data_IF_306250849468
#
_entry.id   IF_306250849468
#
_cell.length_a   1.000
_cell.length_b   1.000
_cell.length_c   1.000
_cell.angle_alpha   90.00
_cell.angle_beta   90.00
_cell.angle_gamma   90.00
#
_symmetry.space_group_name_H-M   'P 1'
#
loop_
_entity.id
_entity.type
_entity.pdbx_description
1 polymer ?
#
# COMPACT_ATOMS: atom_id res chain seq x y z
N UNK A 1 -24.36 70.71 27.47
CA UNK A 1 -25.26 70.21 27.15
C UNK A 1 -25.45 70.05 25.71
N UNK A 2 -24.31 69.00 24.93
CA UNK A 2 -23.82 68.08 23.83
C UNK A 2 -25.19 68.27 22.98
N UNK A 3 -25.03 69.00 21.78
CA UNK A 3 -25.72 68.22 20.51
C UNK A 3 -25.32 67.11 20.01
N UNK A 4 -26.17 66.62 19.48
CA UNK A 4 -25.47 64.70 18.89
C UNK A 4 -25.24 65.10 17.55
N UNK A 5 -24.21 64.66 17.89
CA UNK A 5 -23.08 65.06 15.79
C UNK A 5 -23.78 63.63 15.05
N UNK A 6 -24.78 63.41 14.22
CA UNK A 6 -24.98 62.75 13.31
C UNK A 6 -23.42 62.46 12.47
N UNK A 7 -22.96 61.48 12.54
CA UNK A 7 -22.01 60.83 11.82
C UNK A 7 -22.87 59.69 10.56
N UNK A 8 -22.62 60.75 9.58
CA UNK A 8 -22.96 60.21 8.31
C UNK A 8 -22.04 59.48 7.60
N UNK A 9 -21.31 58.36 8.16
CA UNK A 9 -19.97 57.39 7.43
C UNK A 9 -20.93 57.36 6.04
N UNK A 10 -20.43 58.35 4.97
CA UNK A 10 -20.56 57.92 3.65
C UNK A 10 -19.58 56.60 3.18
N UNK A 11 -20.02 55.55 2.90
CA UNK A 11 -18.96 54.69 2.32
C UNK A 11 -18.28 55.21 1.02
N UNK A 12 -17.45 55.87 1.00
CA UNK A 12 -16.42 55.34 -0.06
C UNK A 12 -16.23 54.24 -0.94
N UNK A 13 -17.90 54.29 -1.69
CA UNK A 13 -17.76 52.84 -3.03
C UNK A 13 -16.53 53.64 -3.94
N UNK A 14 -15.32 53.18 -3.96
CA UNK A 14 -14.57 53.65 -4.93
C UNK A 14 -15.42 53.38 -5.82
N UNK A 15 -15.90 53.96 -7.12
CA UNK A 15 -16.61 53.49 -8.29
C UNK A 15 -15.31 53.20 -9.34
N UNK A 16 -14.61 51.90 -9.67
CA UNK A 16 -13.87 52.01 -10.62
C UNK A 16 -14.30 52.19 -12.14
N UNK A 17 -13.50 53.35 -12.65
CA UNK A 17 -14.05 53.67 -13.73
C UNK A 17 -14.65 52.93 -14.99
N UNK A 18 -15.74 53.16 -15.20
CA UNK A 18 -16.91 52.08 -16.15
C UNK A 18 -15.98 50.69 -17.19
N UNK A 19 -14.60 51.88 -17.37
CA UNK A 19 -13.73 50.68 -18.61
C UNK A 19 -12.43 49.81 -18.24
N UNK A 20 -12.25 50.01 -16.69
CA UNK A 20 -11.34 48.95 -15.98
C UNK A 20 -12.33 48.12 -15.39
N UNK A 21 -13.50 48.19 -15.19
CA UNK A 21 -15.01 47.34 -15.06
C UNK A 21 -14.79 46.48 -15.91
N UNK A 22 -15.15 46.82 -17.38
CA UNK A 22 -15.29 46.07 -18.70
C UNK A 22 -14.15 45.37 -18.90
N UNK A 23 -13.20 45.81 -18.83
CA UNK A 23 -11.74 45.01 -19.13
C UNK A 23 -11.53 43.98 -17.95
N UNK A 24 -12.09 44.10 -16.73
CA UNK A 24 -11.80 42.94 -15.67
C UNK A 24 -13.04 41.95 -15.85
N UNK A 25 -14.29 42.34 -16.16
CA UNK A 25 -15.45 41.19 -16.69
C UNK A 25 -14.92 40.19 -17.94
N UNK A 26 -14.14 41.00 -18.87
CA UNK A 26 -13.78 40.18 -19.79
C UNK A 26 -12.68 39.34 -19.75
N UNK A 27 -11.37 39.64 -18.78
CA UNK A 27 -10.58 38.73 -17.92
C UNK A 27 -10.63 37.93 -17.34
N UNK A 28 -11.84 37.70 -16.34
CA UNK A 28 -12.59 36.69 -16.04
C UNK A 28 -14.02 35.88 -16.66
N UNK A 29 -14.24 36.73 -17.58
CA UNK A 29 -15.08 35.70 -18.79
C UNK A 29 -13.65 34.81 -19.50
N UNK A 30 -12.43 35.37 -20.00
CA UNK A 30 -12.18 34.49 -20.69
C UNK A 30 -11.12 33.21 -19.75
N UNK A 31 -10.63 33.89 -18.35
CA UNK A 31 -10.47 32.50 -17.30
C UNK A 31 -11.81 31.73 -17.14
N UNK A 32 -13.23 32.07 -16.85
CA UNK A 32 -14.43 30.89 -16.91
C UNK A 32 -14.34 30.42 -18.44
N UNK A 33 -14.89 30.67 -19.98
CA UNK A 33 -14.18 30.42 -21.00
C UNK A 33 -13.04 28.79 -20.91
N UNK A 34 -12.22 29.13 -20.71
CA UNK A 34 -10.78 28.45 -20.35
C UNK A 34 -11.16 27.40 -19.65
N UNK A 35 -11.39 27.82 -18.75
CA UNK A 35 -11.48 26.58 -17.70
C UNK A 35 -13.00 25.62 -18.18
N UNK A 36 -13.95 26.21 -18.46
CA UNK A 36 -15.01 25.32 -18.92
C UNK A 36 -14.68 24.65 -20.25
N UNK A 37 -14.05 25.23 -21.20
CA UNK A 37 -13.43 24.12 -22.44
C UNK A 37 -12.14 23.29 -21.52
N UNK A 38 -11.96 23.21 -20.89
CA UNK A 38 -10.79 22.34 -20.36
C UNK A 38 -11.67 20.91 -19.71
N UNK A 39 -12.69 21.18 -19.16
CA UNK A 39 -13.61 20.22 -18.55
C UNK A 39 -14.04 18.80 -19.57
N UNK A 40 -14.24 18.65 -20.84
CA UNK A 40 -14.31 17.52 -21.48
C UNK A 40 -12.77 16.86 -21.63
N UNK A 41 -11.65 17.13 -21.62
CA UNK A 41 -9.94 16.86 -21.59
C UNK A 41 -9.86 16.29 -20.21
N UNK A 42 -10.01 17.00 -18.86
CA UNK A 42 -9.85 17.05 -18.00
C UNK A 42 -10.47 15.22 -17.45
N UNK A 43 -11.76 15.21 -17.94
CA UNK A 43 -12.66 13.98 -17.97
C UNK A 43 -12.20 12.68 -18.41
N UNK A 44 -11.78 12.97 -19.82
CA UNK A 44 -11.12 12.39 -20.47
C UNK A 44 -9.60 11.56 -19.87
N UNK A 45 -9.13 12.28 -19.67
CA UNK A 45 -7.15 12.27 -18.65
C UNK A 45 -7.66 11.41 -17.27
N UNK A 46 -8.57 11.55 -16.73
CA UNK A 46 -9.56 11.52 -15.43
C UNK A 46 -9.68 9.91 -15.42
N UNK A 47 -10.17 9.42 -16.67
CA UNK A 47 -10.43 8.38 -16.77
C UNK A 47 -9.66 7.03 -17.44
N UNK A 48 -8.57 8.02 -18.18
CA UNK A 48 -7.60 6.87 -18.58
C UNK A 48 -6.34 7.10 -17.01
N UNK A 49 -6.42 7.78 -16.39
CA UNK A 49 -5.63 7.59 -14.81
C UNK A 49 -6.50 6.58 -14.26
N UNK A 50 -7.70 6.71 -14.42
CA UNK A 50 -8.49 5.63 -13.12
C UNK A 50 -8.33 3.99 -14.32
N UNK A 51 -8.55 3.66 -15.05
CA UNK A 51 -7.82 2.41 -16.33
C UNK A 51 -6.73 2.02 -15.61
N UNK A 52 -5.74 2.86 -15.87
CA UNK A 52 -4.36 2.77 -15.78
C UNK A 52 -3.89 2.17 -14.09
N UNK A 53 -4.22 2.83 -12.86
CA UNK A 53 -4.43 2.62 -11.82
C UNK A 53 -5.28 0.98 -11.49
N UNK A 54 -6.55 0.70 -12.19
CA UNK A 54 -7.34 -0.21 -11.78
C UNK A 54 -6.29 -1.40 -12.44
N UNK A 55 -5.64 -1.24 -13.50
CA UNK A 55 -4.70 -2.58 -14.14
C UNK A 55 -3.54 -2.58 -13.13
N UNK A 56 -2.86 -1.21 -13.04
CA UNK A 56 -2.03 -1.46 -12.09
C UNK A 56 -1.88 -2.61 -10.81
N UNK A 57 -3.37 -2.07 -10.18
CA UNK A 57 -3.90 -2.94 -8.87
C UNK A 57 -4.30 -4.16 -9.08
N UNK A 58 -4.57 -4.64 -10.21
CA UNK A 58 -4.65 -5.93 -10.60
C UNK A 58 -3.15 -6.65 -10.42
N UNK A 59 -2.39 -5.73 -10.92
CA UNK A 59 -0.86 -6.32 -11.03
C UNK A 59 -0.38 -6.48 -9.78
N UNK A 60 -0.88 -5.64 -8.59
CA UNK A 60 -0.31 -5.52 -7.35
C UNK A 60 0.70 -4.49 -7.05
N UNK A 61 0.42 -3.60 -8.06
CA UNK A 61 1.83 -2.09 -8.42
C UNK A 61 0.78 -1.68 -7.62
N UNK A 62 0.66 -1.30 -6.25
CA UNK A 62 0.21 -0.67 -5.24
C UNK A 62 0.49 0.73 -5.17
N UNK A 63 1.61 1.71 -4.83
CA UNK A 63 2.71 2.68 -5.33
C UNK A 63 2.13 3.07 -6.37
N UNK A 64 2.39 2.54 -7.71
CA UNK A 64 1.68 2.98 -8.42
C UNK A 64 0.43 3.46 -9.29
N UNK A 65 -0.16 2.36 -8.42
CA UNK A 65 -1.92 2.66 -8.73
C UNK A 65 -2.58 3.71 -8.21
N UNK A 66 -1.83 4.20 -7.01
CA UNK A 66 -1.89 5.30 -6.11
C UNK A 66 -1.47 6.60 -7.08
N UNK A 67 -0.57 6.47 -7.80
CA UNK A 67 0.10 7.74 -7.49
C UNK A 67 -1.17 7.68 -8.95
N UNK A 68 -1.73 6.94 -9.76
CA UNK A 68 -2.69 7.46 -11.10
C UNK A 68 -3.97 7.99 -9.92
N UNK A 69 -4.57 7.16 -9.34
CA UNK A 69 -5.76 7.55 -8.72
C UNK A 69 -5.57 9.46 -8.16
N UNK A 70 -4.41 9.03 -7.67
CA UNK A 70 -4.29 11.06 -6.97
C UNK A 70 -4.49 11.41 -8.31
N UNK A 71 -3.67 11.22 -9.37
CA UNK A 71 -3.98 12.26 -10.59
C UNK A 71 -4.92 12.44 -10.97
N UNK A 72 -6.06 11.11 -10.63
CA UNK A 72 -7.66 10.96 -11.47
C UNK A 72 -8.22 12.16 -10.15
N UNK A 73 -7.86 11.69 -9.39
CA UNK A 73 -8.39 12.98 -7.68
C UNK A 73 -8.86 13.99 -8.29
N UNK A 74 -7.10 14.73 -8.66
CA UNK A 74 -7.04 16.17 -8.91
C UNK A 74 -6.99 16.70 -10.30
N UNK A 75 -7.88 15.97 -11.57
CA UNK A 75 -8.43 15.97 -12.27
C UNK A 75 -9.70 16.60 -12.46
N UNK A 76 -10.60 15.19 -11.22
CA UNK A 76 -11.66 15.81 -11.25
C UNK A 76 -11.95 15.73 -9.70
N UNK A 77 -11.94 17.18 -8.74
CA UNK A 77 -12.19 16.96 -7.42
C UNK A 77 -13.13 16.00 -7.11
N UNK A 78 -13.67 15.38 -6.20
CA UNK A 78 -15.14 14.93 -5.50
C UNK A 78 -15.11 13.45 -6.42
N UNK A 79 -15.00 12.97 -7.81
CA UNK A 79 -15.41 11.65 -8.62
C UNK A 79 -15.51 10.77 -7.07
N UNK A 80 -16.33 9.84 -6.84
CA UNK A 80 -16.04 8.93 -5.54
C UNK A 80 -15.30 7.92 -6.09
N UNK A 81 -15.51 7.12 -7.09
CA UNK A 81 -14.46 6.18 -7.95
C UNK A 81 -12.90 6.16 -7.46
N UNK A 82 -12.19 7.58 -7.97
CA UNK A 82 -10.80 7.82 -7.69
C UNK A 82 -10.67 8.08 -6.18
N UNK A 83 -11.77 7.81 -5.74
CA UNK A 83 -11.38 8.25 -3.83
C UNK A 83 -11.33 6.72 -3.53
N UNK A 84 -12.24 6.69 -4.04
CA UNK A 84 -12.59 4.70 -3.30
C UNK A 84 -11.07 4.37 -4.10
N UNK A 85 -10.70 4.35 -5.02
CA UNK A 85 -9.56 3.27 -5.53
C UNK A 85 -8.13 3.85 -4.82
N UNK A 86 -7.82 4.77 -4.29
CA UNK A 86 -7.18 5.72 -3.63
C UNK A 86 -7.10 4.45 -2.41
N UNK A 87 -7.81 4.99 -1.60
CA UNK A 87 -8.07 3.96 -0.78
C UNK A 87 -7.74 2.49 -0.67
N UNK A 88 -8.64 2.28 -1.77
CA UNK A 88 -8.04 0.44 -2.28
C UNK A 88 -6.79 0.24 -2.06
N UNK A 89 -5.91 0.87 -3.11
CA UNK A 89 -4.42 0.64 -2.85
C UNK A 89 -3.63 0.51 -1.80
N UNK A 90 -4.19 1.26 -0.98
CA UNK A 90 -3.65 1.53 0.61
C UNK A 90 -4.02 0.01 1.37
N UNK A 91 -5.31 -0.06 1.11
CA UNK A 91 -5.60 -1.40 2.07
C UNK A 91 -5.21 -2.99 1.42
N UNK A 92 -5.26 -2.26 0.04
CA UNK A 92 -4.92 -3.64 -0.75
C UNK A 92 -3.28 -4.28 -0.39
N UNK A 93 -2.94 -3.04 -0.53
CA UNK A 93 -1.33 -3.28 -0.46
C UNK A 93 -1.09 -4.05 1.32
N UNK A 94 -2.07 -3.90 2.16
CA UNK A 94 -2.12 -4.60 3.46
C UNK A 94 -2.43 -5.60 3.48
N UNK A 95 -3.72 -5.85 2.24
CA UNK A 95 -4.62 -7.05 2.66
C UNK A 95 -5.27 -7.01 1.78
N UNK A 96 -4.45 -8.29 0.76
CA UNK A 96 -4.76 -8.73 -0.64
C UNK A 96 -6.15 -9.05 -1.23
N UNK A 97 -6.69 -9.54 0.58
CA UNK A 97 -8.53 -10.08 0.34
C UNK A 97 -9.66 -8.33 -0.12
N UNK A 98 -9.09 -7.54 -0.32
CA UNK A 98 -9.69 -6.08 -0.69
C UNK A 98 -10.21 -5.61 -1.85
N UNK A 99 -8.58 -6.91 -3.00
CA UNK A 99 -8.95 -6.86 -4.27
C UNK A 99 -9.91 -7.55 -4.85
N UNK A 100 -10.91 -7.56 -4.11
CA UNK A 100 -11.73 -9.36 -4.61
C UNK A 100 -12.56 -8.90 -5.71
N UNK A 101 -13.55 -7.67 -4.80
CA UNK A 101 -14.30 -7.06 -5.80
C UNK A 101 -13.70 -6.25 -7.43
N UNK A 102 -12.83 -5.78 -7.00
CA UNK A 102 -12.06 -4.85 -8.13
C UNK A 102 -11.80 -6.15 -9.28
N UNK A 103 -11.28 -7.25 -8.92
CA UNK A 103 -10.52 -8.63 -9.44
C UNK A 103 -11.65 -9.11 -10.31
N UNK A 104 -13.35 -9.26 -9.42
CA UNK A 104 -14.43 -9.77 -10.13
C UNK A 104 -14.69 -8.60 -11.34
N UNK A 105 -14.78 -7.36 -11.31
CA UNK A 105 -15.03 -6.64 -11.72
C UNK A 105 -14.60 -6.63 -13.06
N UNK A 106 -12.78 -6.84 -13.01
CA UNK A 106 -12.00 -6.62 -14.39
C UNK A 106 -11.76 -8.40 -14.64
N UNK A 107 -13.14 -9.11 -14.44
CA UNK A 107 -13.00 -10.62 -14.74
C UNK A 107 -11.26 -11.19 -14.60
N UNK A 108 -10.55 -11.35 -13.48
CA UNK A 108 -9.47 -11.51 -13.25
C UNK A 108 -10.14 -12.69 -12.18
N UNK A 109 -10.78 -13.73 -13.12
CA UNK A 109 -11.18 -15.01 -12.36
C UNK A 109 -10.21 -16.04 -12.27
N UNK A 110 -8.94 -16.40 -12.55
CA UNK A 110 -8.00 -16.96 -11.97
C UNK A 110 -7.23 -16.15 -10.79
N UNK A 111 -6.92 -14.92 -10.45
CA UNK A 111 -6.08 -14.63 -9.46
C UNK A 111 -7.45 -14.49 -8.23
N UNK A 112 -8.49 -14.18 -8.84
CA UNK A 112 -9.85 -14.45 -7.82
C UNK A 112 -10.35 -15.52 -6.85
N UNK A 113 -9.63 -16.73 -7.57
CA UNK A 113 -9.79 -18.13 -7.02
C UNK A 113 -8.57 -18.68 -6.85
N UNK A 114 -7.29 -18.26 -7.02
CA UNK A 114 -6.36 -18.14 -6.20
C UNK A 114 -6.05 -17.62 -4.59
N UNK A 115 -6.55 -16.53 -4.68
CA UNK A 115 -6.75 -15.23 -3.60
C UNK A 115 -8.03 -16.34 -2.96
N UNK A 116 -9.08 -16.93 -2.97
CA UNK A 116 -10.09 -18.05 -2.57
C UNK A 116 -9.17 -18.88 -1.87
N UNK A 117 -8.85 -19.69 -2.18
CA UNK A 117 -8.01 -20.74 -2.33
C UNK A 117 -6.88 -20.86 -0.92
N UNK A 118 -6.71 -19.50 -1.06
CA UNK A 118 -5.49 -18.93 0.11
C UNK A 118 -6.29 -18.93 1.36
N UNK A 119 -7.33 -18.30 1.34
CA UNK A 119 -8.49 -17.94 2.31
C UNK A 119 -9.31 -19.31 3.00
N UNK A 120 -8.99 -20.39 2.77
CA UNK A 120 -9.51 -21.95 2.38
C UNK A 120 -9.57 -22.15 3.65
N UNK A 121 -8.97 -21.62 5.26
CA UNK A 121 -8.68 -22.33 6.59
C UNK A 121 -7.88 -23.63 6.00
N UNK A 122 -7.21 -23.99 5.04
CA UNK A 122 -6.47 -25.44 5.24
C UNK A 122 -4.86 -24.74 4.53
N UNK A 123 -4.23 -24.96 5.91
CA UNK A 123 -2.46 -25.28 5.65
C UNK A 123 -2.29 -25.57 4.70
N UNK A 124 -1.67 -25.31 3.80
CA UNK A 124 -1.02 -25.88 2.37
C UNK A 124 0.17 -25.13 2.35
N UNK A 125 1.24 -26.02 3.13
CA UNK A 125 3.06 -24.89 2.60
C UNK A 125 2.98 -24.76 1.36
N UNK A 126 3.26 -26.32 0.21
CA UNK A 126 3.53 -26.53 -0.53
C UNK A 126 2.63 -25.38 -1.62
N UNK A 127 1.55 -25.16 -1.57
CA UNK A 127 1.28 -24.14 -2.26
C UNK A 127 1.92 -22.64 -2.36
N UNK A 128 1.43 -22.30 -0.80
CA UNK A 128 2.51 -21.34 -0.10
C UNK A 128 3.82 -21.21 -0.75
N UNK A 129 4.69 -21.96 -0.72
CA UNK A 129 6.12 -22.19 -1.30
C UNK A 129 5.92 -21.72 -3.09
N UNK A 130 4.75 -22.31 -3.61
CA UNK A 130 4.78 -22.10 -5.53
C UNK A 130 4.44 -20.78 -5.45
N UNK A 131 3.26 -19.68 -4.18
CA UNK A 131 2.96 -18.54 -4.66
C UNK A 131 3.96 -17.84 -4.20
N UNK A 132 4.63 -17.73 -3.48
CA UNK A 132 6.05 -17.32 -2.91
C UNK A 132 7.22 -16.96 -4.17
N UNK A 133 7.06 -18.58 -4.38
CA UNK A 133 8.66 -18.21 -5.77
C UNK A 133 8.08 -17.36 -6.77
N UNK A 134 6.54 -17.69 -7.66
CA UNK A 134 5.74 -16.65 -8.67
C UNK A 134 5.60 -15.23 -7.86
N UNK A 135 6.17 -14.72 -6.88
CA UNK A 135 6.00 -13.13 -6.34
C UNK A 135 4.63 -12.93 -6.08
N UNK A 136 3.72 -14.00 -5.62
CA UNK A 136 2.52 -13.69 -5.18
C UNK A 136 2.65 -13.85 -3.32
N UNK A 137 3.99 -13.48 -2.89
CA UNK A 137 3.65 -13.73 -1.56
C UNK A 137 2.62 -12.82 -0.47
N UNK A 138 1.97 -12.05 -1.02
CA UNK A 138 0.89 -11.13 -0.52
C UNK A 138 -0.61 -12.31 -0.28
N UNK A 139 -0.63 -13.01 -1.37
CA UNK A 139 -1.17 -14.31 -1.56
C UNK A 139 -1.29 -15.27 -0.31
N UNK A 140 0.31 -15.40 -0.34
CA UNK A 140 0.73 -16.60 0.39
C UNK A 140 0.80 -16.66 1.99
N UNK A 141 0.67 -15.02 2.05
CA UNK A 141 0.22 -14.49 3.51
C UNK A 141 -0.65 -14.63 4.01
N UNK A 142 -1.59 -14.52 3.15
CA UNK A 142 -3.05 -14.72 3.75
C UNK A 142 -3.35 -16.41 4.17
N UNK A 143 -2.89 -17.54 4.20
CA UNK A 143 -3.04 -18.96 4.33
C UNK A 143 -2.20 -19.29 5.47
N UNK A 144 -1.01 -18.04 5.27
CA UNK A 144 0.43 -19.11 6.30
C UNK A 144 0.70 -18.04 7.58
N UNK A 145 -0.69 -17.17 7.59
CA UNK A 145 -1.19 -16.20 8.89
C UNK A 145 -2.34 -17.59 9.69
N UNK A 146 -2.96 -18.36 9.08
CA UNK A 146 -4.15 -19.23 9.16
C UNK A 146 -2.72 -20.23 9.76
N UNK A 147 -1.99 -20.82 8.91
CA UNK A 147 -0.90 -21.45 9.46
C UNK A 147 -0.03 -21.34 11.21
N UNK A 148 -0.51 -20.65 11.05
CA UNK A 148 0.95 -19.82 12.13
C UNK A 148 0.02 -19.42 13.56
N UNK A 149 -1.53 -19.08 13.40
CA UNK A 149 -2.22 -18.50 14.30
C UNK A 149 -3.11 -19.90 14.81
N UNK A 150 -3.81 -20.38 13.81
CA UNK A 150 -4.85 -21.75 14.35
C UNK A 150 -4.22 -22.67 13.58
N UNK A 151 -3.60 -23.09 12.57
CA UNK A 151 -3.28 -24.06 11.84
C UNK A 151 -2.15 -25.01 13.04
N UNK A 152 -0.97 -25.66 11.91
CA UNK A 152 -0.07 -26.66 12.22
C UNK A 152 1.08 -26.10 13.04
N UNK A 153 1.19 -25.05 13.11
CA UNK A 153 2.45 -24.08 13.80
C UNK A 153 3.71 -24.83 13.61
N UNK A 154 4.12 -25.66 12.79
CA UNK A 154 5.54 -26.56 12.84
C UNK A 154 6.28 -25.33 12.16
N UNK A 155 7.97 -25.81 12.39
CA UNK A 155 8.57 -24.93 11.79
C UNK A 155 8.45 -24.21 10.33
N UNK A 156 8.17 -25.12 9.08
CA UNK A 156 7.81 -24.53 7.82
C UNK A 156 6.93 -23.27 7.66
N UNK A 157 5.99 -23.77 8.71
CA UNK A 157 4.88 -22.56 8.81
C UNK A 157 5.29 -21.22 9.10
N UNK A 158 6.34 -21.45 10.36
CA UNK A 158 6.89 -20.25 10.83
C UNK A 158 8.10 -19.57 10.12
N UNK A 159 8.75 -20.56 9.07
CA UNK A 159 10.01 -20.26 7.94
C UNK A 159 9.25 -19.61 6.90
N UNK A 160 8.02 -19.96 6.60
CA UNK A 160 7.90 -19.49 4.92
C UNK A 160 6.98 -18.12 5.57
N UNK A 161 5.99 -17.91 6.71
CA UNK A 161 5.42 -16.97 7.24
C UNK A 161 7.02 -15.75 7.12
N UNK A 162 8.13 -16.01 7.68
CA UNK A 162 8.76 -15.07 8.16
C UNK A 162 9.66 -14.57 6.42
N UNK A 163 9.29 -16.24 5.47
CA UNK A 163 10.18 -15.59 4.04
C UNK A 163 9.06 -14.57 3.54
N UNK A 164 8.33 -14.68 3.36
CA UNK A 164 7.05 -14.60 3.15
C UNK A 164 6.87 -12.47 3.38
N UNK A 165 7.05 -12.47 4.37
CA UNK A 165 6.78 -10.77 4.94
C UNK A 165 8.62 -10.47 4.49
N UNK A 166 9.79 -10.93 4.60
CA UNK A 166 10.94 -10.46 4.02
C UNK A 166 10.79 -9.91 3.04
N UNK A 167 10.04 -10.66 2.21
CA UNK A 167 9.96 -10.20 0.23
C UNK A 167 8.76 -9.09 0.26
N UNK A 168 8.02 -9.22 1.35
CA UNK A 168 6.96 -7.52 1.03
C UNK A 168 7.71 -6.56 2.07
N UNK A 169 8.67 -6.74 2.58
CA UNK A 169 9.48 -5.45 3.61
C UNK A 169 10.65 -5.15 2.03
N UNK A 170 10.98 -6.09 1.19
CA UNK A 170 11.47 -5.55 0.18
C UNK A 170 11.09 -5.10 -1.18
N UNK A 171 9.98 -5.66 -1.58
CA UNK A 171 9.20 -4.85 -2.23
C UNK A 171 9.26 -4.01 -2.92
N UNK A 172 9.08 -3.06 -3.94
CA UNK A 172 9.14 -1.44 -4.63
C UNK A 172 7.43 -1.48 -4.73
N UNK A 173 6.85 -2.43 -4.65
CA UNK A 173 5.07 -1.70 -5.19
C UNK A 173 4.51 -1.59 -3.47
N UNK A 174 4.90 -2.11 -2.29
CA UNK A 174 3.83 -1.95 -1.27
C UNK A 174 5.30 -0.79 -0.47
N UNK A 175 3.71 -0.16 -0.04
CA UNK A 175 4.10 1.57 0.48
C UNK A 175 5.49 1.61 1.50
N UNK A 176 6.34 2.27 1.50
CA UNK A 176 7.39 2.45 2.67
C UNK A 176 7.29 2.77 4.09
N UNK A 177 6.18 3.04 4.34
CA UNK A 177 5.37 2.76 5.36
C UNK A 177 5.07 1.22 6.35
N UNK A 178 4.40 0.59 4.89
CA UNK A 178 4.34 -0.78 5.58
C UNK A 178 5.55 -1.46 5.86
N UNK A 179 6.47 -1.28 5.12
CA UNK A 179 8.24 -2.15 5.08
C UNK A 179 8.46 -2.48 6.36
N UNK A 180 8.51 -1.12 7.61
CA UNK A 180 8.87 -2.00 9.05
C UNK A 180 8.15 -2.72 9.30
N UNK A 181 6.55 -2.73 9.07
CA UNK A 181 5.91 -3.91 9.97
C UNK A 181 6.05 -4.82 9.59
N UNK A 182 6.57 -5.24 8.28
CA UNK A 182 6.17 -6.25 7.19
C UNK A 182 7.84 -6.79 8.04
N UNK A 183 9.05 -6.37 8.00
CA UNK A 183 10.41 -6.47 8.50
C UNK A 183 10.28 -7.36 9.93
N UNK A 184 9.83 -6.45 11.10
CA UNK A 184 9.57 -7.25 12.17
C UNK A 184 8.84 -7.93 12.20
N UNK A 185 7.72 -8.66 11.28
CA UNK A 185 6.79 -9.85 11.75
C UNK A 185 7.63 -10.96 11.09
N UNK A 186 8.35 -10.43 9.87
CA UNK A 186 9.63 -11.69 9.34
C UNK A 186 10.50 -12.00 10.97
N UNK A 187 11.04 -11.03 11.46
CA UNK A 187 11.63 -11.35 12.41
C UNK A 187 10.90 -12.42 13.70
N UNK A 188 9.86 -12.00 14.13
CA UNK A 188 9.13 -12.36 15.52
C UNK A 188 8.72 -14.16 14.34
N UNK A 189 8.42 -14.47 12.94
CA UNK A 189 8.52 -15.43 12.43
C UNK A 189 9.68 -16.39 12.36
N UNK A 190 10.68 -16.02 12.41
CA UNK A 190 11.99 -16.42 12.34
C UNK A 190 12.23 -17.30 13.37
N UNK A 191 11.96 -16.00 14.22
CA UNK A 191 12.39 -16.43 16.00
C UNK A 191 11.40 -18.00 16.65
N UNK A 192 10.20 -17.21 16.47
CA UNK A 192 9.14 -18.59 16.20
C UNK A 192 9.72 -19.88 15.95
N UNK A 193 10.02 -20.02 14.66
CA UNK A 193 10.58 -21.52 13.05
C UNK A 193 11.57 -21.60 14.42
N UNK A 194 12.72 -21.01 14.71
CA UNK A 194 13.64 -21.56 15.43
C UNK A 194 13.24 -22.09 17.09
N UNK A 195 12.53 -21.41 17.72
CA UNK A 195 11.86 -22.10 18.89
C UNK A 195 10.91 -23.51 18.69
N UNK A 196 10.51 -23.74 17.68
CA UNK A 196 9.83 -24.68 16.79
C UNK A 196 10.89 -25.85 17.14
N UNK A 197 12.00 -25.36 16.22
CA UNK A 197 13.41 -26.44 15.47
C UNK A 197 14.39 -25.71 16.30
N UNK A 198 15.18 -25.47 17.17
CA UNK A 198 16.44 -25.13 17.64
C UNK A 198 17.59 -25.40 16.77
N UNK A 199 17.63 -27.04 16.39
CA UNK A 199 18.69 -27.18 15.42
C UNK A 199 18.64 -26.92 14.05
N UNK A 200 17.53 -26.54 13.28
CA UNK A 200 17.43 -25.80 11.93
C UNK A 200 17.79 -24.54 11.72
N UNK A 201 18.90 -24.18 11.15
CA UNK A 201 20.10 -22.96 11.16
C UNK A 201 19.39 -22.14 10.12
N UNK A 202 18.90 -22.34 9.47
CA UNK A 202 17.86 -21.51 8.19
C UNK A 202 17.40 -20.53 9.04
N UNK A 203 16.11 -20.58 10.02
CA UNK A 203 16.23 -19.43 10.64
C UNK A 203 17.12 -18.40 11.33
N UNK A 204 18.10 -19.03 11.75
CA UNK A 204 18.90 -17.93 12.16
C UNK A 204 20.16 -17.01 11.20
N UNK A 205 20.13 -18.05 10.28
CA UNK A 205 20.68 -17.37 8.87
C UNK A 205 19.68 -15.94 8.80
N UNK A 206 18.41 -16.23 8.09
CA UNK A 206 17.64 -15.12 7.98
C UNK A 206 17.97 -14.32 9.01
N UNK A 207 17.70 -14.44 10.57
CA UNK A 207 17.75 -13.22 11.37
C UNK A 207 19.22 -12.50 11.54
N UNK A 208 20.12 -13.16 11.28
CA UNK A 208 21.20 -12.31 10.92
C UNK A 208 21.58 -11.42 9.78
N UNK A 209 20.76 -12.06 8.49
CA UNK A 209 20.33 -11.07 7.17
C UNK A 209 19.82 -9.96 7.74
N UNK A 210 18.74 -9.98 8.73
CA UNK A 210 17.58 -9.02 8.55
C UNK A 210 18.03 -8.07 9.85
N UNK A 211 18.91 -8.40 11.07
CA UNK A 211 19.63 -7.83 12.05
C UNK A 211 20.81 -6.55 11.19
N UNK A 212 21.45 -7.62 9.99
CA UNK A 212 22.45 -6.65 9.53
C UNK A 212 22.27 -5.20 8.73
N UNK A 213 20.77 -5.77 8.00
CA UNK A 213 19.85 -4.53 7.56
C UNK A 213 19.70 -3.45 8.10
N UNK A 214 19.11 -3.86 9.29
CA UNK A 214 18.82 -2.47 10.54
C UNK A 214 20.06 -1.96 11.04
N UNK A 215 21.47 -2.36 11.07
CA UNK A 215 22.69 -2.52 11.81
C UNK A 215 22.54 -2.43 13.66
N UNK A 216 21.85 -3.47 13.56
CA UNK A 216 21.66 -4.22 14.87
C UNK A 216 22.98 -5.22 15.42
N UNK A 217 24.25 -4.59 15.82
CA UNK A 217 25.76 -5.67 15.97
C UNK A 217 25.33 -6.72 16.91
N UNK A 218 24.92 -6.13 18.02
CA UNK A 218 24.19 -6.75 18.97
C UNK A 218 23.42 -8.27 18.51
N UNK A 219 22.47 -8.38 18.19
CA UNK A 219 21.43 -9.09 17.18
C UNK A 219 22.02 -10.15 16.48
N UNK A 220 22.86 -9.30 15.53
CA UNK A 220 24.01 -10.37 14.62
C UNK A 220 24.91 -10.96 15.80
N UNK A 221 25.27 -10.58 16.09
CA UNK A 221 26.32 -11.14 17.40
C UNK A 221 25.98 -12.39 18.08
N UNK A 222 24.89 -12.19 18.89
CA UNK A 222 23.76 -13.24 19.62
C UNK A 222 23.42 -14.27 18.44
N UNK A 223 22.75 -14.21 17.56
CA UNK A 223 22.23 -14.96 16.66
C UNK A 223 23.41 -15.73 15.63
N UNK A 224 24.86 -15.13 15.65
CA UNK A 224 25.83 -15.96 14.60
C UNK A 224 26.90 -16.89 15.70
N UNK A 225 26.95 -16.32 17.20
CA UNK A 225 26.99 -17.71 17.92
C UNK A 225 26.29 -18.69 18.19
N UNK A 226 24.36 -18.27 17.85
CA UNK A 226 24.16 -19.63 17.98
C UNK A 226 24.38 -20.73 17.20
N UNK A 227 24.74 -20.50 15.50
CA UNK A 227 24.80 -21.00 14.39
C UNK A 227 25.95 -21.24 14.32
N UNK A 228 27.02 -20.62 14.88
CA UNK A 228 28.17 -21.54 15.12
C UNK A 228 28.29 -22.46 16.25
N UNK A 229 27.49 -22.41 17.20
CA UNK A 229 27.20 -23.96 18.24
C UNK A 229 26.04 -24.85 17.55
N UNK A 230 25.75 -24.39 16.85
CA UNK A 230 25.25 -26.01 16.17
C UNK A 230 25.85 -26.11 15.07
N UNK A 231 26.86 -25.35 14.27
CA UNK A 231 27.96 -25.82 13.28
C UNK A 231 29.10 -26.99 13.83
N UNK A 232 29.01 -26.82 15.48
CA UNK A 232 29.81 -27.80 15.97
C UNK A 232 29.26 -28.69 16.28
N UNK A 233 28.23 -29.37 16.60
CA UNK A 233 26.98 -30.34 16.75
C UNK A 233 27.14 -31.02 15.74
N UNK A 234 27.03 -30.67 14.35
CA UNK A 234 26.91 -31.96 13.44
C UNK A 234 28.36 -31.95 12.70
N UNK A 235 29.34 -31.98 13.74
CA UNK A 235 30.35 -32.42 13.50
C UNK A 235 31.12 -33.94 14.15
#
# INVERSE_FOLDING_TARGET
>A
MDKIKNFKQKQNLHHLPNKLLKILLLIIGSLIFLYLATIPWRAYVCRKNLEQGENLLVERKYTEAFVHFQKAEMLEPGDWKSKQRLELSKKAAKDILELRLLLKEKNQDELTQIISDADSKVCNLETDRVLIDKGLAQVALVNLKFCTSDGPKNYDSWLFLGITNQKLSEDNYIFKELKPDYRAEAKRAFEEAYKVDPIAKTAPEYLIELYKTDNNSEKVDYWQHLLDNLNKIEK
#
